data_IF_403813641424
#
_entry.id   IF_403813641424
#
_cell.length_a   1.000
_cell.length_b   1.000
_cell.length_c   1.000
_cell.angle_alpha   90.00
_cell.angle_beta   90.00
_cell.angle_gamma   90.00
#
_symmetry.space_group_name_H-M   'P 1'
#
loop_
_entity.id
_entity.type
_entity.pdbx_description
1 polymer ?
#
# COMPACT_ATOMS: atom_id res chain seq x y z
N UNK A 1 51.25 -2.55 -62.88
CA UNK A 1 51.10 -2.30 -61.08
C UNK A 1 50.53 -1.05 -60.73
N UNK A 2 48.80 -1.26 -60.97
CA UNK A 2 47.97 -1.31 -59.63
C UNK A 2 48.30 -0.54 -58.39
N UNK A 3 47.68 0.17 -57.87
CA UNK A 3 46.49 -0.30 -56.93
C UNK A 3 45.61 0.69 -57.04
N UNK A 4 44.18 0.73 -57.31
CA UNK A 4 42.84 1.76 -57.28
C UNK A 4 42.53 1.68 -54.99
N UNK A 5 42.50 2.82 -54.94
CA UNK A 5 41.98 2.77 -53.64
C UNK A 5 40.63 3.57 -53.26
N UNK A 6 39.35 2.68 -53.07
CA UNK A 6 37.74 2.98 -52.89
C UNK A 6 38.00 3.46 -51.51
N UNK A 7 37.50 4.54 -51.00
CA UNK A 7 37.06 4.82 -49.82
C UNK A 7 35.48 3.92 -49.09
N UNK A 8 35.97 2.70 -48.09
CA UNK A 8 34.87 2.68 -47.08
C UNK A 8 33.94 3.76 -46.64
N UNK A 9 33.01 3.71 -46.69
CA UNK A 9 32.39 4.42 -46.27
C UNK A 9 31.84 3.62 -44.70
N UNK A 10 31.81 4.60 -43.72
CA UNK A 10 31.53 3.75 -42.18
C UNK A 10 30.26 4.28 -42.23
N UNK A 11 28.92 4.02 -42.23
CA UNK A 11 27.31 4.23 -42.17
C UNK A 11 27.83 3.76 -40.53
N UNK A 12 27.51 4.48 -39.71
CA UNK A 12 27.31 4.68 -38.22
C UNK A 12 25.71 4.15 -37.88
N UNK A 13 25.53 2.98 -37.65
CA UNK A 13 24.34 2.74 -37.48
C UNK A 13 23.82 2.87 -35.86
N UNK A 14 23.10 4.09 -35.69
CA UNK A 14 22.60 4.33 -34.24
C UNK A 14 21.60 3.62 -33.46
N UNK A 15 22.16 2.64 -32.68
CA UNK A 15 21.27 1.51 -31.77
C UNK A 15 20.59 3.10 -31.45
N UNK A 16 18.99 2.86 -31.70
CA UNK A 16 18.28 3.77 -30.53
C UNK A 16 18.13 2.23 -29.31
N UNK A 17 18.37 2.88 -28.59
CA UNK A 17 17.75 1.75 -26.60
C UNK A 17 16.43 2.29 -26.95
N UNK A 18 15.28 1.78 -26.16
CA UNK A 18 14.44 2.01 -25.81
C UNK A 18 14.97 2.89 -24.07
N UNK A 19 14.28 3.74 -24.27
CA UNK A 19 14.34 4.46 -23.18
C UNK A 19 13.51 3.86 -22.36
N UNK A 20 13.73 2.92 -21.68
CA UNK A 20 12.69 2.39 -20.24
C UNK A 20 12.19 3.56 -19.74
N UNK A 21 10.85 3.56 -19.92
CA UNK A 21 10.42 4.73 -19.68
C UNK A 21 10.11 4.36 -18.13
N UNK A 22 10.67 5.37 -17.11
CA UNK A 22 10.40 5.11 -15.64
C UNK A 22 9.23 4.75 -15.14
N UNK A 23 8.41 3.63 -14.04
CA UNK A 23 7.02 3.41 -14.12
C UNK A 23 6.63 4.75 -13.61
N UNK A 24 5.26 5.36 -13.66
CA UNK A 24 5.03 6.37 -13.60
C UNK A 24 4.79 6.09 -11.79
N UNK A 25 4.54 5.49 -11.26
CA UNK A 25 4.06 4.93 -9.55
C UNK A 25 5.73 5.05 -8.96
N UNK A 26 5.32 5.54 -7.53
CA UNK A 26 6.18 6.09 -6.28
C UNK A 26 5.43 5.53 -5.08
N UNK A 27 6.40 4.67 -4.36
CA UNK A 27 5.66 4.54 -3.26
C UNK A 27 5.19 6.11 -2.64
N UNK A 28 4.21 6.14 -1.72
CA UNK A 28 3.75 7.60 -1.38
C UNK A 28 4.68 8.28 -0.50
N UNK A 29 5.51 7.12 0.26
CA UNK A 29 6.34 8.07 1.46
C UNK A 29 7.26 8.75 0.26
N UNK A 30 7.65 8.53 -0.87
CA UNK A 30 8.62 9.36 -2.07
C UNK A 30 8.19 9.89 -3.15
N UNK A 31 6.97 10.34 -2.68
CA UNK A 31 6.39 11.22 -3.77
C UNK A 31 6.33 12.89 -2.98
N UNK A 32 6.61 13.69 -4.16
CA UNK A 32 6.75 13.87 -5.58
C UNK A 32 8.50 13.87 -5.58
N UNK A 33 9.47 13.24 -4.81
CA UNK A 33 10.79 13.17 -4.31
C UNK A 33 10.92 12.17 -3.22
N UNK A 34 11.71 11.65 -2.79
CA UNK A 34 12.63 10.58 -2.17
C UNK A 34 12.19 11.38 -0.64
N UNK A 35 11.17 10.28 0.25
CA UNK A 35 11.25 10.75 1.52
C UNK A 35 10.25 11.91 1.94
N UNK A 36 9.84 12.60 0.61
CA UNK A 36 9.41 13.69 1.21
C UNK A 36 7.77 13.76 1.79
N UNK A 37 7.19 12.13 2.01
CA UNK A 37 5.91 12.30 2.98
C UNK A 37 6.36 11.53 4.02
N UNK A 38 7.82 11.11 4.28
CA UNK A 38 8.06 10.01 5.55
C UNK A 38 7.30 10.04 6.84
N UNK A 39 7.43 11.84 6.79
CA UNK A 39 7.24 11.82 8.34
C UNK A 39 5.60 11.82 8.59
N UNK A 40 5.05 12.52 7.57
CA UNK A 40 3.87 12.48 7.80
C UNK A 40 2.68 11.11 7.30
N UNK A 41 3.67 10.17 6.74
CA UNK A 41 3.08 8.57 6.62
C UNK A 41 3.07 8.24 7.82
N UNK A 42 4.32 8.19 7.99
CA UNK A 42 4.45 7.17 9.26
C UNK A 42 3.27 8.11 10.44
N UNK A 43 2.98 8.84 10.55
CA UNK A 43 2.07 9.67 12.20
C UNK A 43 0.77 9.16 11.26
N UNK A 44 0.57 8.82 9.99
CA UNK A 44 -0.98 8.50 9.70
C UNK A 44 -1.37 7.57 9.99
N UNK A 45 -0.07 6.37 9.19
CA UNK A 45 -0.47 4.78 9.72
C UNK A 45 -0.09 4.64 10.98
N UNK A 46 0.56 5.10 11.62
CA UNK A 46 0.44 4.98 13.41
C UNK A 46 -0.88 5.34 13.94
N UNK A 47 -1.19 6.21 12.77
CA UNK A 47 -2.90 7.17 13.50
C UNK A 47 -4.31 5.86 13.34
N UNK A 48 -3.85 5.07 12.06
CA UNK A 48 -4.82 4.13 11.52
C UNK A 48 -4.23 3.10 12.65
N UNK A 49 -3.12 2.55 13.05
CA UNK A 49 -2.98 1.60 13.90
C UNK A 49 -3.70 1.86 15.03
N UNK A 50 -3.58 2.97 15.74
CA UNK A 50 -4.10 2.95 17.04
C UNK A 50 -5.55 3.36 16.82
N UNK A 51 -6.14 3.72 16.01
CA UNK A 51 -7.55 3.84 15.70
C UNK A 51 -8.19 2.04 15.77
N UNK A 52 -7.37 1.66 15.02
CA UNK A 52 -7.34 -0.02 15.09
C UNK A 52 -7.40 -1.02 15.91
N UNK A 53 -6.41 -0.88 16.79
CA UNK A 53 -6.18 -0.95 17.91
C UNK A 53 -7.08 -0.84 19.07
N UNK A 54 -7.72 0.42 19.03
CA UNK A 54 -8.65 0.76 19.83
C UNK A 54 -10.17 0.33 19.65
N UNK A 55 -10.25 -0.38 18.47
CA UNK A 55 -11.87 -0.86 18.22
C UNK A 55 -11.66 -2.30 17.98
N UNK A 56 -10.45 -2.76 17.59
CA UNK A 56 -10.65 -4.21 17.04
C UNK A 56 -10.63 -4.81 18.38
N UNK A 57 -10.92 -5.22 19.62
CA UNK A 57 -11.95 -5.92 20.79
C UNK A 57 -13.45 -5.82 20.47
N UNK A 58 -13.98 -4.59 20.29
CA UNK A 58 -15.38 -4.64 20.47
C UNK A 58 -15.70 -4.65 18.74
N UNK A 59 -15.20 -4.89 17.78
CA UNK A 59 -15.20 -5.53 16.63
C UNK A 59 -15.18 -6.81 15.54
N UNK A 60 -13.37 -6.17 15.42
CA UNK A 60 -13.07 -7.26 14.11
C UNK A 60 -12.12 -8.66 14.97
N UNK A 61 -11.69 -8.07 16.27
CA UNK A 61 -11.21 -9.29 17.07
C UNK A 61 -12.39 -10.28 17.92
N UNK A 62 -13.51 -9.76 17.98
CA UNK A 62 -14.80 -10.82 18.27
C UNK A 62 -14.88 -11.80 17.64
N UNK A 63 -14.14 -12.40 16.29
CA UNK A 63 -14.79 -13.35 15.80
C UNK A 63 -13.65 -14.64 15.84
N UNK A 64 -13.34 -15.29 14.49
CA UNK A 64 -12.90 -15.91 14.57
C UNK A 64 -11.50 -16.15 15.00
N UNK A 65 -10.89 -14.55 15.40
CA UNK A 65 -9.67 -14.39 15.53
C UNK A 65 -9.65 -13.76 16.67
N UNK A 66 -8.98 -13.27 17.68
CA UNK A 66 -8.96 -12.45 18.75
C UNK A 66 -7.82 -11.98 19.04
N UNK A 67 -6.72 -11.60 18.20
CA UNK A 67 -5.91 -10.90 18.26
C UNK A 67 -5.14 -10.44 16.66
N UNK A 68 -6.31 -9.92 16.16
CA UNK A 68 -5.84 -9.42 14.42
C UNK A 68 -4.92 -8.25 14.83
N UNK A 69 -3.72 -7.93 14.37
CA UNK A 69 -2.69 -6.96 14.10
C UNK A 69 -2.93 -6.55 12.99
N UNK A 70 -2.80 -4.95 12.67
CA UNK A 70 -2.55 -4.31 11.79
C UNK A 70 -0.81 -4.31 11.50
N UNK A 71 -0.55 -4.58 10.41
CA UNK A 71 0.81 -4.68 10.04
C UNK A 71 1.23 -3.47 9.43
N UNK A 72 1.70 -3.50 7.88
CA UNK A 72 2.34 -2.54 7.06
C UNK A 72 0.94 -2.05 6.37
N UNK A 73 1.16 -0.38 6.19
CA UNK A 73 0.44 0.44 5.40
C UNK A 73 1.13 0.37 4.17
N UNK A 74 1.02 0.70 2.56
CA UNK A 74 1.56 0.92 1.59
C UNK A 74 0.88 1.62 0.52
N UNK A 75 1.15 2.85 -0.17
CA UNK A 75 0.41 3.14 -1.28
C UNK A 75 0.91 3.58 -1.98
N UNK A 76 0.57 3.26 -3.39
CA UNK A 76 0.89 3.52 -4.74
C UNK A 76 0.58 5.01 -4.92
N UNK A 77 1.47 5.57 -6.03
CA UNK A 77 0.86 7.00 -6.14
C UNK A 77 1.41 7.07 -7.99
N UNK A 78 0.75 7.59 -8.64
CA UNK A 78 1.35 7.93 -9.92
C UNK A 78 1.98 9.02 -9.96
N UNK A 79 3.05 9.32 -10.07
CA UNK A 79 3.81 10.51 -9.75
C UNK A 79 3.62 11.52 -10.59
N UNK A 80 3.29 11.35 -11.81
CA UNK A 80 2.89 11.93 -12.81
C UNK A 80 1.34 13.15 -12.86
N UNK A 81 0.22 12.45 -11.72
CA UNK A 81 -0.81 13.16 -11.59
C UNK A 81 -1.13 13.87 -10.60
N UNK A 82 -0.09 13.06 -9.37
CA UNK A 82 0.10 13.41 -8.19
C UNK A 82 -1.25 12.70 -7.21
N UNK A 83 -1.75 11.46 -7.43
CA UNK A 83 -2.91 11.10 -6.87
C UNK A 83 -2.68 9.61 -6.82
N UNK A 84 -3.17 9.23 -5.61
CA UNK A 84 -3.29 8.18 -5.17
C UNK A 84 -3.78 7.07 -5.87
N UNK A 85 -3.16 5.84 -6.71
CA UNK A 85 -4.02 4.98 -7.16
C UNK A 85 -4.19 3.88 -6.37
N UNK A 86 -3.53 3.30 -5.22
CA UNK A 86 -3.86 2.52 -4.17
C UNK A 86 -3.16 2.45 -2.87
N UNK A 87 -4.20 2.32 -1.98
CA UNK A 87 -3.36 1.56 -0.81
C UNK A 87 -3.82 0.13 -0.42
N UNK A 88 -2.39 -0.66 0.47
CA UNK A 88 -3.05 -2.20 0.78
C UNK A 88 -2.32 -1.84 2.41
N UNK A 89 -3.07 -2.43 3.22
CA UNK A 89 -2.88 -2.46 4.21
C UNK A 89 -2.75 -4.13 4.84
N UNK A 90 -1.90 -4.46 5.45
CA UNK A 90 -1.76 -5.67 5.76
C UNK A 90 -2.34 -6.26 7.55
N UNK A 91 -2.27 -7.22 7.28
CA UNK A 91 -3.12 -7.96 8.87
C UNK A 91 -2.72 -9.20 8.93
N UNK A 92 -2.67 -9.81 10.13
CA UNK A 92 -2.33 -10.68 10.27
C UNK A 92 -3.33 -11.38 11.82
N UNK A 93 -3.37 -12.77 11.94
CA UNK A 93 -3.56 -12.93 13.22
C UNK A 93 -3.16 -14.46 14.02
N UNK A 94 -3.68 -15.18 14.78
CA UNK A 94 -2.90 -16.28 15.40
C UNK A 94 -4.23 -17.26 16.23
N UNK A 95 -4.31 -18.55 16.03
CA UNK A 95 -5.36 -19.04 16.66
C UNK A 95 -4.24 -20.26 17.33
N UNK A 96 -4.17 -20.39 18.44
CA UNK A 96 -3.06 -21.55 19.32
C UNK A 96 -3.58 -22.09 20.01
N UNK A 97 -4.00 -23.61 19.80
CA UNK A 97 -4.37 -24.71 21.01
C UNK A 97 -3.73 -25.51 21.63
N UNK A 98 -3.00 -25.52 22.85
CA UNK A 98 -2.63 -26.76 23.07
C UNK A 98 -3.91 -28.02 23.32
N UNK A 99 -3.36 -29.22 22.90
CA UNK A 99 -4.06 -30.45 22.64
C UNK A 99 -3.62 -31.20 24.15
N UNK A 100 -4.98 -30.87 24.85
CA UNK A 100 -5.02 -31.85 26.10
C UNK A 100 -4.88 -32.95 26.13
N UNK A 101 -4.76 -33.95 24.65
CA UNK A 101 -4.32 -35.58 24.98
C UNK A 101 -3.28 -36.10 24.98
N UNK A 102 -2.09 -34.97 23.99
CA UNK A 102 -0.62 -35.45 23.66
C UNK A 102 0.37 -34.22 23.73
N UNK A 103 0.00 -32.88 24.18
CA UNK A 103 0.34 -31.67 24.51
C UNK A 103 0.68 -31.09 23.19
N UNK A 104 0.25 -31.25 22.25
CA UNK A 104 0.85 -30.20 20.71
C UNK A 104 -0.22 -29.43 20.14
N UNK A 105 0.71 -28.46 19.62
CA UNK A 105 -0.16 -26.92 19.90
C UNK A 105 -0.41 -26.91 18.37
N UNK A 106 -1.57 -26.66 18.32
CA UNK A 106 -2.02 -26.69 16.77
C UNK A 106 -2.45 -25.60 16.63
N UNK A 107 -1.67 -24.31 15.52
CA UNK A 107 -1.72 -23.48 15.31
C UNK A 107 -2.18 -23.16 13.66
N UNK A 108 -3.42 -21.82 13.69
CA UNK A 108 -3.76 -20.95 12.57
C UNK A 108 -3.44 -19.71 12.23
N UNK A 109 -2.69 -19.04 11.34
CA UNK A 109 -2.02 -17.84 10.99
C UNK A 109 -2.66 -17.29 9.82
N UNK A 110 -3.80 -17.00 9.77
CA UNK A 110 -4.37 -15.87 9.11
C UNK A 110 -3.55 -14.58 8.29
N UNK A 111 -3.71 -14.18 7.11
CA UNK A 111 -3.44 -12.64 6.66
C UNK A 111 -3.97 -12.35 5.74
N UNK A 112 -4.08 -11.18 5.88
CA UNK A 112 -5.33 -9.85 5.17
C UNK A 112 -4.49 -9.34 4.31
N UNK A 113 -4.76 -8.20 3.38
CA UNK A 113 -4.09 -7.31 2.53
C UNK A 113 -5.19 -6.58 2.36
N UNK A 114 -5.65 -5.98 2.75
CA UNK A 114 -7.09 -4.92 2.86
C UNK A 114 -7.08 -3.88 1.99
N UNK A 115 -7.67 -3.58 1.04
CA UNK A 115 -7.44 -1.99 -0.05
C UNK A 115 -8.44 -1.06 0.38
N UNK A 116 -7.72 -0.10 0.47
CA UNK A 116 -8.09 0.52 1.19
C UNK A 116 -9.55 1.45 -0.15
N UNK A 117 -11.17 2.02 0.21
CA UNK A 117 -11.83 1.71 -0.72
C UNK A 117 -11.72 3.82 -1.20
N UNK A 118 -10.50 4.03 -1.60
CA UNK A 118 -10.59 5.13 -2.39
C UNK A 118 -11.19 5.69 -3.73
N UNK A 119 -11.59 6.52 -3.40
CA UNK A 119 -12.15 7.05 -5.10
C UNK A 119 -10.98 7.32 -6.10
N UNK A 120 -11.39 6.97 -7.61
CA UNK A 120 -10.30 7.21 -8.08
C UNK A 120 -9.84 9.25 -8.60
N UNK A 121 -8.25 8.41 -8.56
CA UNK A 121 -7.83 9.89 -8.68
C UNK A 121 -7.38 11.01 -7.53
N UNK A 122 -8.01 9.92 -6.62
CA UNK A 122 -7.61 10.87 -4.98
C UNK A 122 -6.70 11.81 -4.93
N UNK A 123 -6.28 12.88 -4.94
CA UNK A 123 -4.88 13.94 -4.78
C UNK A 123 -4.35 13.38 -3.35
N UNK A 124 -2.87 12.98 -4.19
CA UNK A 124 -1.85 12.81 -2.00
C UNK A 124 -2.53 13.85 -0.99
N UNK A 125 -2.67 15.05 -1.86
CA UNK A 125 -2.95 16.35 -0.48
C UNK A 125 -4.16 15.31 0.61
N UNK A 126 -4.96 15.20 -0.61
CA UNK A 126 -6.55 15.31 -0.20
C UNK A 126 -6.18 13.93 1.13
N UNK A 127 -5.98 12.86 0.56
CA UNK A 127 -5.73 11.26 1.35
C UNK A 127 -5.12 11.62 2.32
N UNK A 128 -3.86 12.71 2.49
CA UNK A 128 -3.17 13.08 3.77
C UNK A 128 -4.40 13.67 4.73
N UNK A 129 -5.06 14.44 4.39
CA UNK A 129 -5.88 15.53 4.91
C UNK A 129 -7.19 14.44 5.30
N UNK A 130 -7.64 13.79 5.01
CA UNK A 130 -8.52 12.73 4.99
C UNK A 130 -8.72 12.04 6.49
N UNK A 131 -6.92 11.69 6.24
CA UNK A 131 -6.33 10.55 7.19
C UNK A 131 -5.32 11.38 8.92
N UNK A 132 -5.59 12.61 8.52
CA UNK A 132 -4.78 13.20 9.78
C UNK A 132 -6.49 13.92 10.42
N UNK A 133 -7.85 13.21 9.86
CA UNK A 133 -8.55 14.07 10.66
C UNK A 133 -9.28 13.21 11.66
N UNK A 134 -10.07 13.46 12.64
CA UNK A 134 -10.11 13.25 13.94
C UNK A 134 -10.50 11.79 14.02
N UNK A 135 -11.25 11.44 13.05
CA UNK A 135 -11.94 9.45 13.50
C UNK A 135 -11.42 9.03 11.64
N UNK A 136 -10.24 8.78 11.39
CA UNK A 136 -9.99 8.43 10.30
C UNK A 136 -10.08 7.32 9.82
N UNK A 137 -10.81 6.69 10.52
CA UNK A 137 -11.40 4.80 10.63
C UNK A 137 -12.81 5.19 9.75
N UNK A 138 -13.69 5.72 10.30
CA UNK A 138 -15.15 5.96 10.33
C UNK A 138 -15.29 7.44 9.64
N UNK A 139 -14.50 8.26 9.03
CA UNK A 139 -14.90 9.23 8.22
C UNK A 139 -14.74 8.80 6.72
N UNK A 140 -15.57 9.17 5.62
CA UNK A 140 -15.46 8.58 4.25
C UNK A 140 -14.30 9.40 3.66
N UNK A 141 -13.60 8.44 2.93
CA UNK A 141 -12.23 8.46 2.29
C UNK A 141 -12.78 9.53 0.96
N UNK A 142 -11.56 10.34 0.55
CA UNK A 142 -11.45 10.71 -0.59
C UNK A 142 -12.68 10.38 -1.68
N UNK A 143 -13.40 11.15 -2.31
CA UNK A 143 -13.81 10.19 -3.79
C UNK A 143 -14.96 9.41 -3.41
N UNK A 144 -15.55 8.88 -2.45
CA UNK A 144 -16.61 7.65 -2.01
C UNK A 144 -17.07 8.34 -0.71
N UNK A 145 -18.03 7.13 -0.11
CA UNK A 145 -18.85 7.56 0.50
C UNK A 145 -18.40 6.59 1.75
N UNK A 146 -17.12 5.83 1.30
CA UNK A 146 -17.02 4.69 2.15
C UNK A 146 -15.89 4.98 3.28
N UNK A 147 -15.54 4.31 4.34
CA UNK A 147 -14.74 4.49 5.29
C UNK A 147 -13.68 3.83 4.90
N UNK A 148 -12.14 3.59 5.89
CA UNK A 148 -11.48 2.46 5.92
C UNK A 148 -11.89 1.44 6.75
N UNK A 149 -12.91 1.62 7.82
CA UNK A 149 -14.07 0.67 8.40
C UNK A 149 -14.66 -0.15 7.53
N UNK A 150 -15.31 0.25 6.83
CA UNK A 150 -16.03 -0.31 5.41
C UNK A 150 -15.23 -1.26 4.47
N UNK A 151 -13.71 -1.00 4.62
CA UNK A 151 -13.35 -1.80 3.53
C UNK A 151 -12.37 -2.59 4.42
N UNK A 152 -12.17 -2.75 5.66
CA UNK A 152 -11.73 -3.51 6.66
C UNK A 152 -12.66 -4.48 7.19
N UNK A 153 -14.36 -4.49 6.90
CA UNK A 153 -14.86 -5.03 7.41
C UNK A 153 -15.09 -6.65 6.30
N UNK A 154 -15.34 -5.96 5.02
CA UNK A 154 -15.70 -6.52 3.66
C UNK A 154 -14.38 -7.51 3.38
N UNK A 155 -13.21 -6.93 4.05
CA UNK A 155 -11.71 -7.58 3.64
C UNK A 155 -11.19 -8.98 4.77
N UNK A 156 -11.36 -8.41 6.08
CA UNK A 156 -11.35 -9.16 7.54
C UNK A 156 -12.37 -10.35 7.55
N UNK A 157 -13.86 -10.05 7.26
CA UNK A 157 -14.98 -10.88 7.64
C UNK A 157 -15.23 -11.08 6.27
#
# INVERSE_FOLDING_TARGET
>A
MNVSALPFGLTCMLLVAPLAQASPYVDLIDHPHQEANWDRFFALEGRLQHGFDAICGDTFCEGEYSDIRALRLRCSVDAVRGTVHECLWAFAASDLEVSRNDGAIRARQPTWLCRLPLGAGTPVEAFHAALAARDPLHDPLPGTSQSVYDGLTGCIH
#
